data_IF_940678918329
#
_entry.id   IF_940678918329
#
_cell.length_a   1.000
_cell.length_b   1.000
_cell.length_c   1.000
_cell.angle_alpha   90.00
_cell.angle_beta   90.00
_cell.angle_gamma   90.00
#
_symmetry.space_group_name_H-M   'P 1'
#
loop_
_entity.id
_entity.type
_entity.pdbx_description
1 polymer ?
#
# COMPACT_ATOMS: atom_id res chain seq x y z
N UNK A 1 -28.26 14.03 7.21
CA UNK A 1 -27.27 14.91 7.50
C UNK A 1 -27.49 16.36 6.33
N UNK A 2 -26.81 17.37 7.93
CA UNK A 2 -26.96 18.49 6.35
C UNK A 2 -26.30 18.32 5.32
N UNK A 3 -26.26 19.15 3.97
CA UNK A 3 -25.58 19.05 2.96
C UNK A 3 -23.90 19.49 2.88
N UNK A 4 -23.90 20.04 4.14
CA UNK A 4 -22.28 20.57 4.31
C UNK A 4 -21.19 19.26 4.94
N UNK A 5 -21.81 18.88 5.85
CA UNK A 5 -20.80 17.72 6.01
C UNK A 5 -20.32 16.76 6.01
N UNK A 6 -19.00 16.75 5.83
CA UNK A 6 -18.49 15.82 5.41
C UNK A 6 -18.33 14.83 6.68
N UNK A 7 -18.56 13.33 6.43
CA UNK A 7 -18.03 12.59 7.12
C UNK A 7 -16.95 11.90 7.73
N UNK A 8 -17.38 11.55 8.79
CA UNK A 8 -15.69 11.11 9.82
C UNK A 8 -15.51 9.96 8.93
N UNK A 9 -14.44 9.37 8.93
CA UNK A 9 -13.34 8.08 8.39
C UNK A 9 -14.16 6.96 8.86
N UNK A 10 -15.04 6.67 10.33
CA UNK A 10 -15.43 5.12 10.51
C UNK A 10 -16.82 5.51 9.99
N UNK A 11 -17.24 6.57 9.54
CA UNK A 11 -18.49 6.53 8.54
C UNK A 11 -18.05 6.09 7.19
N UNK A 12 -17.11 7.11 6.22
CA UNK A 12 -16.52 6.70 5.31
C UNK A 12 -16.32 5.09 5.32
N UNK A 13 -16.04 4.47 6.29
CA UNK A 13 -15.40 2.90 6.26
C UNK A 13 -16.41 2.06 5.97
N UNK A 14 -17.72 2.54 6.21
CA UNK A 14 -18.92 1.69 5.89
C UNK A 14 -19.61 2.23 5.14
N UNK A 15 -20.51 3.49 4.38
CA UNK A 15 -20.39 3.59 3.69
C UNK A 15 -20.34 4.01 2.08
N UNK A 16 -19.17 4.73 2.39
CA UNK A 16 -18.75 5.08 1.21
C UNK A 16 -18.48 4.32 -0.10
N UNK A 17 -19.32 4.70 -1.00
CA UNK A 17 -19.54 3.81 -2.27
C UNK A 17 -20.51 2.95 -2.63
N UNK A 18 -21.32 2.42 -1.10
CA UNK A 18 -22.36 1.46 -1.16
C UNK A 18 -23.80 2.03 -1.09
N UNK A 19 -24.54 1.72 -2.04
CA UNK A 19 -25.86 1.89 -2.04
C UNK A 19 -26.48 0.94 -1.84
N UNK A 20 -27.79 1.03 -1.59
CA UNK A 20 -28.82 -0.79 -1.84
C UNK A 20 -28.56 -0.93 -2.95
N UNK A 21 -28.53 -2.34 -3.30
CA UNK A 21 -28.87 -2.40 -4.64
C UNK A 21 -30.48 -2.26 -5.11
N UNK A 22 -30.08 -1.52 -6.44
CA UNK A 22 -31.67 -1.16 -7.11
C UNK A 22 -32.57 -2.03 -7.44
N UNK A 23 -32.36 -3.03 -7.76
CA UNK A 23 -33.07 -4.42 -8.16
C UNK A 23 -33.56 -4.95 -6.97
N UNK A 24 -33.11 -5.27 -6.20
CA UNK A 24 -33.25 -6.07 -5.03
C UNK A 24 -33.59 -5.39 -3.18
N UNK A 25 -33.07 -4.04 -3.54
CA UNK A 25 -32.97 -3.34 -2.25
C UNK A 25 -31.58 -3.80 -1.12
N UNK A 26 -30.78 -5.07 -1.59
CA UNK A 26 -29.87 -5.87 -0.80
C UNK A 26 -29.06 -4.54 -0.13
N UNK A 27 -29.11 -4.57 1.25
CA UNK A 27 -28.18 -3.49 1.87
C UNK A 27 -26.62 -4.03 1.76
N UNK A 28 -26.12 -5.51 2.03
CA UNK A 28 -25.17 -5.73 1.81
C UNK A 28 -24.48 -5.56 0.22
N UNK A 29 -23.36 -5.17 -0.09
CA UNK A 29 -22.68 -5.12 -1.81
C UNK A 29 -22.93 -6.38 -2.40
N UNK A 30 -23.76 -6.93 -3.60
CA UNK A 30 -23.38 -7.76 -4.03
C UNK A 30 -22.28 -8.46 -4.81
N UNK A 31 -22.15 -9.77 -4.61
CA UNK A 31 -21.05 -10.17 -5.34
C UNK A 31 -21.57 -10.79 -7.25
N UNK A 32 -20.98 -9.79 -7.85
CA UNK A 32 -21.61 -9.97 -9.22
C UNK A 32 -20.10 -10.65 -9.52
N UNK A 33 -20.76 -11.96 -9.86
CA UNK A 33 -19.57 -12.89 -10.24
C UNK A 33 -20.05 -13.44 -12.01
N UNK A 34 -20.02 -12.14 -12.69
CA UNK A 34 -19.63 -12.77 -14.22
C UNK A 34 -18.40 -12.14 -14.79
N UNK A 35 -18.51 -12.46 -15.71
CA UNK A 35 -17.50 -12.03 -16.73
C UNK A 35 -17.65 -10.94 -17.69
N UNK A 36 -19.67 -10.98 -18.16
CA UNK A 36 -19.77 -9.98 -19.01
C UNK A 36 -21.09 -9.16 -18.59
N UNK A 37 -21.20 -8.37 -19.89
CA UNK A 37 -22.71 -7.57 -19.12
C UNK A 37 -23.34 -7.02 -20.17
N UNK A 38 -24.82 -7.23 -20.74
CA UNK A 38 -25.15 -7.05 -22.07
C UNK A 38 -25.98 -5.77 -22.26
N UNK A 39 -25.64 -5.13 -23.10
CA UNK A 39 -25.45 -3.63 -23.69
C UNK A 39 -26.65 -3.52 -24.16
N UNK A 40 -27.59 -2.41 -23.77
CA UNK A 40 -28.86 -2.03 -24.72
C UNK A 40 -28.91 -2.22 -25.64
N UNK A 41 -28.08 -1.52 -26.76
CA UNK A 41 -28.23 -1.55 -28.56
C UNK A 41 -26.47 -1.21 -28.52
N UNK A 42 -26.20 -1.40 -30.06
CA UNK A 42 -24.92 -1.35 -30.54
C UNK A 42 -24.53 0.03 -30.18
N UNK A 43 -25.09 1.36 -30.00
CA UNK A 43 -24.60 2.74 -30.25
C UNK A 43 -24.08 2.83 -28.67
N UNK A 44 -25.05 2.57 -27.50
CA UNK A 44 -24.64 1.81 -26.52
C UNK A 44 -23.36 1.19 -25.99
N UNK A 45 -23.21 0.04 -26.91
CA UNK A 45 -21.89 -0.68 -26.73
C UNK A 45 -20.60 0.19 -27.29
N UNK A 46 -20.75 0.85 -28.22
CA UNK A 46 -19.79 2.06 -29.04
C UNK A 46 -19.48 3.00 -28.14
N UNK A 47 -20.19 3.82 -27.62
CA UNK A 47 -19.79 4.71 -25.98
C UNK A 47 -19.25 4.72 -24.95
N UNK A 48 -19.44 2.99 -24.85
CA UNK A 48 -18.66 3.11 -23.68
C UNK A 48 -17.26 1.82 -24.13
N UNK A 49 -16.88 0.83 -24.79
CA UNK A 49 -15.79 1.07 -25.65
C UNK A 49 -14.66 2.34 -26.39
N UNK A 50 -15.91 3.26 -26.46
CA UNK A 50 -14.94 4.59 -26.86
C UNK A 50 -14.57 5.70 -25.60
N UNK A 51 -15.17 5.32 -24.45
CA UNK A 51 -14.59 6.16 -23.02
C UNK A 51 -15.87 7.63 -22.86
N UNK A 52 -16.81 7.33 -24.01
CA UNK A 52 -17.76 8.50 -23.97
C UNK A 52 -19.20 8.29 -23.39
N UNK A 53 -19.10 6.99 -22.52
CA UNK A 53 -20.38 6.73 -21.02
C UNK A 53 -19.38 6.18 -20.41
N UNK A 54 -19.56 6.12 -18.93
CA UNK A 54 -19.40 5.26 -18.18
C UNK A 54 -20.77 3.68 -17.81
N UNK A 55 -20.34 2.63 -17.51
CA UNK A 55 -20.51 1.38 -17.44
C UNK A 55 -20.01 0.28 -17.83
N UNK A 56 -20.22 -0.70 -17.27
CA UNK A 56 -20.28 -2.23 -16.85
C UNK A 56 -19.77 -2.90 -18.74
N UNK A 57 -18.84 -3.42 -18.89
CA UNK A 57 -18.09 -4.63 -19.99
C UNK A 57 -17.95 -5.48 -19.89
N UNK A 58 -17.02 -5.86 -18.85
CA UNK A 58 -16.37 -6.86 -19.06
C UNK A 58 -15.64 -6.62 -17.50
N UNK A 59 -15.77 -8.03 -16.75
CA UNK A 59 -15.30 -7.79 -14.68
C UNK A 59 -13.99 -7.39 -15.40
N UNK A 60 -12.73 -7.93 -16.13
CA UNK A 60 -11.44 -7.92 -16.18
C UNK A 60 -11.38 -6.26 -16.01
N UNK A 61 -12.33 -5.44 -16.58
CA UNK A 61 -12.03 -4.27 -16.49
C UNK A 61 -12.50 -3.23 -15.58
N UNK A 62 -13.93 -3.84 -15.04
CA UNK A 62 -14.64 -3.01 -14.00
C UNK A 62 -16.15 -4.08 -13.31
N UNK A 63 -16.12 -3.73 -12.23
CA UNK A 63 -17.16 -4.92 -11.76
C UNK A 63 -17.73 -3.89 -11.03
N UNK A 64 -19.36 -3.80 -10.55
CA UNK A 64 -20.11 -3.22 -9.86
C UNK A 64 -19.54 -3.67 -8.29
N UNK A 65 -19.15 -5.02 -7.90
CA UNK A 65 -18.38 -4.80 -6.40
C UNK A 65 -17.29 -4.57 -6.46
N UNK A 66 -16.32 -4.45 -6.89
CA UNK A 66 -15.23 -4.26 -7.25
C UNK A 66 -15.05 -2.69 -7.39
N UNK A 67 -16.02 -1.81 -7.79
CA UNK A 67 -16.45 -0.51 -7.89
C UNK A 67 -16.62 0.63 -6.42
N UNK A 68 -17.66 -0.43 -5.52
CA UNK A 68 -17.61 -0.52 -4.64
C UNK A 68 -16.54 0.23 -3.12
N UNK A 69 -15.66 -1.30 -3.58
CA UNK A 69 -13.98 -1.03 -3.32
C UNK A 69 -13.35 -0.02 -3.34
N UNK A 70 -13.32 0.40 -4.75
CA UNK A 70 -12.76 1.29 -5.32
C UNK A 70 -12.89 2.81 -4.77
N UNK A 71 -14.34 3.32 -4.71
CA UNK A 71 -15.35 4.54 -3.93
C UNK A 71 -14.58 4.62 -2.58
N UNK A 72 -15.08 3.07 -1.61
CA UNK A 72 -14.26 3.16 -0.57
C UNK A 72 -12.78 3.90 -0.12
N UNK A 73 -12.37 2.77 -0.66
CA UNK A 73 -10.50 3.23 -0.65
C UNK A 73 -10.37 4.66 -0.75
N UNK A 74 -10.70 5.22 -2.11
CA UNK A 74 -10.58 6.21 -2.24
C UNK A 74 -11.27 7.68 -1.28
N UNK A 75 -12.38 8.00 -1.00
CA UNK A 75 -13.12 8.27 0.56
C UNK A 75 -12.18 8.54 1.25
N UNK A 76 -11.47 7.11 1.99
CA UNK A 76 -10.51 6.36 3.01
C UNK A 76 -9.08 7.56 2.63
N UNK A 77 -8.79 7.49 1.74
CA UNK A 77 -7.35 8.21 1.54
C UNK A 77 -7.51 9.79 1.02
N UNK A 78 -8.56 10.53 0.64
CA UNK A 78 -9.02 11.56 0.31
C UNK A 78 -8.82 11.71 -0.85
N UNK A 79 -8.66 10.64 -1.82
CA UNK A 79 -8.27 10.17 -3.31
C UNK A 79 -9.65 10.74 -4.62
N UNK A 80 -9.43 11.24 -5.46
CA UNK A 80 -10.34 11.32 -6.27
C UNK A 80 -11.07 10.42 -7.52
N UNK A 81 -10.04 9.35 -7.58
CA UNK A 81 -10.40 7.93 -7.59
C UNK A 81 -9.87 7.09 -7.60
N UNK A 82 -9.85 5.80 -7.77
CA UNK A 82 -9.53 4.36 -7.68
C UNK A 82 -9.53 3.38 -8.40
N UNK A 83 -8.67 2.51 -8.41
CA UNK A 83 -8.28 1.57 -9.46
C UNK A 83 -7.94 0.08 -8.68
N UNK A 84 -9.10 -0.43 -8.34
CA UNK A 84 -8.71 -2.17 -7.72
C UNK A 84 -8.03 -3.21 -8.67
N UNK A 85 -7.01 -3.96 -7.83
CA UNK A 85 -5.86 -4.81 -9.00
C UNK A 85 -5.87 -6.31 -8.38
N UNK A 86 -5.20 -7.27 -8.77
CA UNK A 86 -5.20 -8.36 -8.06
C UNK A 86 -3.72 -8.73 -7.26
N UNK A 87 -3.24 -7.79 -6.69
CA UNK A 87 -2.12 -7.22 -5.52
C UNK A 87 -1.53 -6.14 -5.86
N UNK A 88 -0.99 -5.60 -4.63
CA UNK A 88 0.16 -4.63 -4.37
C UNK A 88 1.49 -4.64 -6.11
N UNK A 89 1.85 -5.75 -5.74
CA UNK A 89 2.41 -5.82 -7.00
C UNK A 89 2.32 -5.63 -7.74
N UNK A 90 0.72 -5.95 -8.32
CA UNK A 90 0.21 -5.19 -9.88
C UNK A 90 -0.36 -3.83 -9.56
N UNK A 91 -0.49 -3.27 -8.40
CA UNK A 91 -1.00 -1.93 -8.64
C UNK A 91 0.37 -0.92 -8.50
N UNK A 92 1.81 -1.54 -8.53
CA UNK A 92 2.88 -0.89 -8.91
C UNK A 92 3.28 -1.17 -9.86
N UNK A 93 3.02 -2.21 -10.60
CA UNK A 93 3.47 -2.40 -12.06
C UNK A 93 2.12 -1.42 -13.10
N UNK A 94 0.64 -1.34 -12.47
CA UNK A 94 -0.38 -0.72 -13.45
C UNK A 94 -0.02 0.60 -13.17
N UNK A 95 0.63 1.50 -11.87
CA UNK A 95 1.02 2.84 -12.11
C UNK A 95 2.45 2.94 -12.63
N UNK A 96 3.41 2.27 -12.72
CA UNK A 96 4.84 2.27 -13.19
C UNK A 96 4.53 2.78 -15.22
N UNK A 97 3.87 1.27 -15.46
CA UNK A 97 3.34 1.31 -16.68
C UNK A 97 2.51 2.39 -17.50
N UNK A 98 1.17 2.91 -16.56
CA UNK A 98 0.53 4.02 -17.07
C UNK A 98 2.03 5.50 -17.12
N UNK A 99 2.63 5.22 -16.71
CA UNK A 99 3.84 6.64 -17.22
C UNK A 99 5.18 6.54 -17.42
N UNK A 100 5.53 4.95 -17.88
CA UNK A 100 7.12 5.06 -18.06
C UNK A 100 7.08 4.18 -19.40
N UNK A 101 8.22 4.49 -20.30
CA UNK A 101 8.64 3.93 -21.59
C UNK A 101 9.98 3.15 -21.64
N UNK A 102 10.19 2.26 -22.27
CA UNK A 102 11.61 1.89 -22.29
C UNK A 102 12.85 3.13 -22.21
N UNK A 103 13.59 3.32 -21.08
CA UNK A 103 14.94 4.03 -21.04
C UNK A 103 14.27 4.81 -19.62
N UNK A 104 13.10 5.19 -19.43
CA UNK A 104 12.69 5.87 -18.31
C UNK A 104 13.22 5.39 -17.06
N UNK A 105 13.32 6.61 -16.14
CA UNK A 105 13.96 6.56 -14.86
C UNK A 105 12.76 6.70 -13.88
N UNK A 106 12.96 5.90 -12.53
CA UNK A 106 12.25 6.70 -11.28
C UNK A 106 12.71 6.33 -10.19
N UNK A 107 12.99 7.30 -9.12
CA UNK A 107 13.26 7.49 -7.79
C UNK A 107 13.18 6.30 -6.72
N UNK A 108 13.48 5.61 -6.18
CA UNK A 108 12.92 4.68 -4.69
C UNK A 108 13.90 4.82 -3.57
N UNK A 109 12.83 4.27 -2.52
CA UNK A 109 13.11 4.81 -1.43
C UNK A 109 14.27 3.68 -1.22
N UNK A 110 15.09 3.21 -0.68
CA UNK A 110 16.33 2.00 -0.29
C UNK A 110 15.46 1.32 0.54
N UNK A 111 15.09 1.82 1.43
CA UNK A 111 13.90 1.09 2.56
C UNK A 111 12.98 0.85 2.40
N UNK A 112 12.36 -0.46 1.63
CA UNK A 112 11.11 -0.66 0.80
C UNK A 112 10.86 -1.84 1.30
N UNK A 113 9.90 -2.98 1.06
CA UNK A 113 9.46 -4.28 1.27
C UNK A 113 10.09 -4.77 0.47
N UNK A 114 10.71 -5.77 0.70
CA UNK A 114 11.58 -6.49 -0.32
C UNK A 114 11.44 -7.08 -1.34
N UNK A 115 10.27 -7.42 -1.59
CA UNK A 115 9.42 -7.42 -2.72
C UNK A 115 9.15 -6.36 -4.02
N UNK A 116 9.28 -5.37 -3.25
CA UNK A 116 8.94 -4.16 -4.26
C UNK A 116 10.66 -3.69 -4.75
N UNK A 117 11.79 -4.17 -3.39
CA UNK A 117 12.69 -4.22 -4.32
C UNK A 117 13.04 -5.09 -5.49
N UNK A 118 12.79 -6.48 -5.21
CA UNK A 118 13.02 -7.83 -6.18
C UNK A 118 12.47 -7.03 -7.33
N UNK A 119 11.00 -6.52 -7.79
CA UNK A 119 10.09 -6.50 -8.09
C UNK A 119 11.01 -5.12 -9.27
N UNK A 120 11.62 -3.72 -8.93
CA UNK A 120 12.08 -2.99 -9.46
C UNK A 120 13.67 -3.36 -9.91
N UNK A 121 14.69 -4.11 -9.28
CA UNK A 121 15.54 -4.37 -9.28
C UNK A 121 15.85 -5.51 -10.94
N UNK A 122 14.87 -6.34 -11.19
CA UNK A 122 14.44 -7.31 -12.23
C UNK A 122 13.33 -7.11 -13.28
N UNK A 123 12.33 -7.36 -12.32
CA UNK A 123 10.97 -7.15 -13.43
C UNK A 123 10.99 -5.92 -14.29
N UNK A 124 10.97 -4.56 -13.63
CA UNK A 124 11.00 -3.49 -13.98
C UNK A 124 12.06 -2.85 -15.14
N UNK A 125 13.32 -3.97 -14.80
CA UNK A 125 14.46 -3.70 -16.03
C UNK A 125 14.44 -4.37 -16.88
N UNK A 126 13.65 -5.42 -17.04
CA UNK A 126 13.54 -6.03 -18.12
C UNK A 126 12.70 -5.27 -19.48
N UNK A 127 11.57 -4.40 -18.21
CA UNK A 127 10.53 -3.68 -19.09
C UNK A 127 11.67 -2.15 -19.41
N UNK A 128 12.65 -1.89 -19.88
CA UNK A 128 13.87 -0.89 -19.74
C UNK A 128 13.61 0.23 -18.75
N UNK A 129 13.06 -0.21 -17.57
CA UNK A 129 12.83 0.85 -16.64
C UNK A 129 13.79 0.70 -15.20
N UNK A 130 14.33 2.24 -15.38
CA UNK A 130 15.45 1.84 -14.36
C UNK A 130 15.27 2.79 -12.77
N UNK A 131 15.64 1.83 -11.64
CA UNK A 131 15.36 2.13 -10.76
C UNK A 131 16.44 3.44 -9.83
N UNK A 132 16.52 4.43 -9.51
CA UNK A 132 17.40 5.21 -8.98
C UNK A 132 17.17 5.25 -7.11
N UNK A 133 18.36 4.63 -6.41
CA UNK A 133 18.25 4.26 -5.37
C UNK A 133 18.03 5.68 -4.56
N UNK A 134 17.29 5.95 -3.38
CA UNK A 134 17.72 7.03 -2.65
C UNK A 134 17.73 6.74 -1.31
N UNK A 135 18.50 7.27 -0.04
CA UNK A 135 18.20 7.52 1.37
C UNK A 135 17.43 8.39 1.75
N UNK A 136 15.87 7.62 2.41
CA UNK A 136 15.08 8.49 3.39
C UNK A 136 15.62 9.21 4.43
N UNK A 137 16.87 9.00 5.47
CA UNK A 137 17.53 9.64 5.56
C UNK A 137 18.39 10.59 5.30
N UNK A 138 18.34 10.53 4.53
CA UNK A 138 19.13 11.71 3.85
C UNK A 138 18.27 12.25 2.51
N UNK A 139 17.90 13.26 2.60
CA UNK A 139 16.48 13.96 0.88
C UNK A 139 17.47 14.57 0.52
N UNK A 140 18.58 14.56 0.50
CA UNK A 140 19.76 15.20 -0.80
C UNK A 140 19.91 13.95 -1.64
N UNK A 141 19.75 12.87 -0.99
CA UNK A 141 19.80 11.74 -2.24
C UNK A 141 18.83 11.33 -3.44
N UNK A 142 17.80 12.20 -2.91
CA UNK A 142 15.84 11.98 -4.04
C UNK A 142 16.69 13.21 -5.23
N UNK A 143 17.30 14.27 -3.89
CA UNK A 143 17.48 15.22 -5.12
C UNK A 143 18.75 15.12 -6.25
N UNK A 144 19.47 14.84 -5.70
CA UNK A 144 20.69 14.32 -6.58
C UNK A 144 20.30 12.94 -7.63
N UNK A 145 19.32 12.35 -7.31
CA UNK A 145 18.94 11.15 -8.32
C UNK A 145 18.17 11.50 -9.67
N UNK A 146 17.58 12.75 -9.13
CA UNK A 146 16.67 13.74 -10.59
C UNK A 146 17.34 13.63 -11.61
N UNK A 147 16.89 12.81 -12.88
CA UNK A 147 17.08 13.43 -13.98
C UNK A 147 16.16 14.07 -15.01
N UNK A 148 16.24 13.98 -16.65
CA UNK A 148 15.37 14.34 -17.65
C UNK A 148 14.04 12.83 -17.69
N UNK A 149 15.33 11.75 -17.36
CA UNK A 149 14.33 10.50 -17.85
C UNK A 149 13.52 9.91 -16.24
N UNK A 150 13.37 11.14 -15.09
CA UNK A 150 12.98 10.58 -13.86
C UNK A 150 11.88 11.02 -14.64
N UNK A 151 10.29 10.08 -14.08
CA UNK A 151 9.01 9.69 -14.18
C UNK A 151 8.27 10.01 -13.05
N UNK A 152 8.94 9.23 -11.41
CA UNK A 152 8.42 9.34 -10.39
C UNK A 152 9.13 9.19 -9.68
N UNK A 153 8.49 9.54 -8.16
CA UNK A 153 9.35 8.86 -6.90
C UNK A 153 8.51 8.54 -6.07
N UNK A 154 9.03 6.68 -5.32
CA UNK A 154 8.04 6.22 -5.15
C UNK A 154 8.67 6.09 -3.52
N UNK A 155 7.90 5.86 -2.86
CA UNK A 155 8.38 5.63 -1.02
C UNK A 155 7.40 4.77 -0.03
N UNK A 156 7.78 4.22 1.02
CA UNK A 156 6.21 3.56 1.59
C UNK A 156 6.06 4.65 2.69
N UNK A 157 5.23 5.17 3.34
CA UNK A 157 4.79 5.66 4.38
C UNK A 157 5.40 4.88 6.04
N UNK A 158 5.31 3.97 6.47
CA UNK A 158 5.70 3.09 6.83
C UNK A 158 6.70 2.09 6.59
N UNK A 159 8.11 2.03 6.73
CA UNK A 159 8.59 1.16 5.82
C UNK A 159 8.96 -0.37 6.39
N UNK A 160 8.80 -1.66 5.85
CA UNK A 160 8.96 -2.84 6.23
C UNK A 160 10.26 -3.11 5.56
N UNK A 161 11.36 -3.85 5.98
CA UNK A 161 10.72 -4.12 7.98
C UNK A 161 10.95 -3.44 9.37
N UNK A 162 11.23 -2.67 9.01
CA UNK A 162 12.41 -1.75 9.97
C UNK A 162 11.48 -0.75 10.65
N UNK A 163 9.84 -0.53 9.80
CA UNK A 163 8.75 0.32 10.87
C UNK A 163 10.03 1.85 11.06
N UNK A 164 10.32 2.20 9.69
CA UNK A 164 11.03 3.56 9.79
C UNK A 164 9.70 4.65 9.03
N UNK A 165 9.41 5.30 9.35
CA UNK A 165 8.34 6.53 9.08
C UNK A 165 9.59 7.72 8.25
N UNK A 166 9.17 7.37 6.69
CA UNK A 166 9.20 8.41 5.90
C UNK A 166 8.96 10.10 5.97
N UNK A 167 9.98 10.96 5.55
CA UNK A 167 9.50 12.19 5.97
C UNK A 167 8.88 13.03 4.25
N UNK A 168 7.36 12.52 4.16
CA UNK A 168 6.88 12.54 3.44
C UNK A 168 6.54 14.23 2.44
N UNK A 169 6.14 14.89 3.46
CA UNK A 169 6.18 16.49 2.72
C UNK A 169 7.75 16.89 2.53
N UNK A 170 8.62 16.09 3.09
CA UNK A 170 10.31 16.72 2.41
C UNK A 170 10.48 16.11 1.14
N UNK A 171 9.88 14.84 1.04
CA UNK A 171 9.94 13.79 -0.77
C UNK A 171 8.72 14.59 -1.57
N UNK A 172 8.01 15.20 -1.20
CA UNK A 172 6.80 15.51 -1.90
C UNK A 172 7.71 17.14 -2.46
N UNK A 173 8.44 17.80 -1.81
CA UNK A 173 8.98 18.80 -1.80
C UNK A 173 9.83 18.54 -3.24
N UNK A 174 10.77 17.66 -3.23
CA UNK A 174 11.40 16.85 -4.20
C UNK A 174 10.79 16.68 -5.43
N UNK A 175 9.63 15.83 -5.65
CA UNK A 175 8.85 15.40 -6.37
C UNK A 175 8.54 16.90 -7.34
N UNK A 176 8.13 17.49 -6.14
CA UNK A 176 7.16 19.42 -7.26
C UNK A 176 8.01 19.70 -7.91
N UNK A 177 9.25 19.81 -7.07
CA UNK A 177 10.37 20.46 -7.96
C UNK A 177 10.98 20.06 -9.07
N UNK A 178 10.96 18.53 -8.98
CA UNK A 178 11.29 17.43 -10.06
C UNK A 178 10.44 17.99 -11.46
N UNK A 179 9.03 18.31 -11.15
CA UNK A 179 7.97 18.04 -11.70
C UNK A 179 7.19 16.78 -12.17
N UNK A 180 7.49 15.64 -10.99
CA UNK A 180 6.83 14.12 -11.07
C UNK A 180 6.14 14.21 -10.23
N UNK A 181 5.07 13.13 -10.06
CA UNK A 181 4.53 12.80 -9.23
C UNK A 181 5.17 12.09 -7.89
N UNK A 182 4.79 12.25 -6.78
CA UNK A 182 4.84 11.30 -5.60
C UNK A 182 3.94 10.23 -5.55
N UNK A 183 4.65 9.12 -5.50
CA UNK A 183 3.87 7.54 -5.46
C UNK A 183 4.14 7.44 -3.51
N UNK A 184 3.28 6.87 -2.98
CA UNK A 184 3.31 6.16 -1.83
C UNK A 184 3.13 5.23 -1.46
N UNK A 185 3.20 4.13 -1.40
CA UNK A 185 3.12 2.75 -0.64
C UNK A 185 2.42 2.85 0.51
N UNK A 186 1.14 3.11 1.27
CA UNK A 186 0.35 3.31 2.48
C UNK A 186 0.13 1.97 3.08
N UNK A 187 0.40 0.84 2.62
CA UNK A 187 -0.46 -0.55 3.10
C UNK A 187 -0.19 -0.98 4.61
N UNK A 188 1.14 -0.48 5.38
CA UNK A 188 1.37 -0.36 6.64
C UNK A 188 0.97 0.60 8.05
N UNK A 189 0.91 2.05 6.94
CA UNK A 189 0.48 3.09 7.82
C UNK A 189 -1.42 2.69 8.07
N UNK A 190 -2.15 2.83 6.42
CA UNK A 190 -3.63 2.02 5.91
C UNK A 190 -3.85 3.84 5.85
N UNK A 191 -5.04 4.18 5.25
CA UNK A 191 -5.71 5.44 5.52
C UNK A 191 -6.21 5.76 6.74
N UNK A 192 -6.10 4.93 7.73
CA UNK A 192 -6.93 5.08 9.13
C UNK A 192 -5.66 5.78 9.90
N UNK A 193 -4.54 5.78 9.74
CA UNK A 193 -3.42 5.98 10.48
C UNK A 193 -2.36 7.49 10.11
N UNK A 194 -2.24 7.17 8.33
CA UNK A 194 -1.55 8.02 7.59
C UNK A 194 -2.37 8.42 6.40
N UNK A 195 -3.03 9.63 5.98
CA UNK A 195 -3.52 9.95 4.53
C UNK A 195 -1.92 10.85 3.39
N UNK A 196 -1.70 9.91 3.10
CA UNK A 196 -0.15 10.23 2.36
C UNK A 196 -0.33 12.10 1.45
N UNK A 197 -1.84 11.67 0.79
CA UNK A 197 -2.41 12.65 -0.27
C UNK A 197 -2.55 14.20 0.90
N UNK A 198 -3.12 14.01 1.96
CA UNK A 198 -2.48 15.53 2.27
C UNK A 198 -1.03 15.86 2.93
N UNK A 199 -0.70 15.18 2.70
CA UNK A 199 1.20 15.84 2.90
C UNK A 199 1.96 15.73 1.74
N UNK A 200 0.77 15.58 0.46
CA UNK A 200 1.44 15.89 -0.77
C UNK A 200 1.87 14.62 -1.73
N UNK A 201 1.73 13.43 -1.49
CA UNK A 201 1.48 11.97 -2.47
C UNK A 201 0.51 12.90 -3.58
N UNK A 202 0.60 12.50 -4.72
CA UNK A 202 -0.19 12.38 -5.98
C UNK A 202 -0.95 10.79 -6.06
N UNK A 203 -0.34 9.95 -5.56
CA UNK A 203 -0.95 8.55 -6.08
C UNK A 203 -0.53 7.92 -4.69
N UNK A 204 -1.62 7.04 -4.33
CA UNK A 204 -1.33 5.88 -3.02
C UNK A 204 -1.36 4.80 -3.66
N UNK A 205 -0.70 3.46 -2.93
CA UNK A 205 -0.88 2.36 -3.70
C UNK A 205 -1.29 1.54 -2.13
N UNK A 206 -1.56 0.34 -2.53
CA UNK A 206 -1.77 -0.44 -1.22
C UNK A 206 -2.06 -2.14 -1.43
N UNK A 207 -1.65 -2.74 -1.02
CA UNK A 207 -1.63 -3.88 -0.79
C UNK A 207 -2.86 -4.08 -0.06
N UNK A 208 -3.97 -4.19 -0.62
CA UNK A 208 -5.42 -4.60 0.17
C UNK A 208 -5.41 -6.13 1.06
N UNK A 209 -4.62 -6.97 0.48
CA UNK A 209 -4.13 -8.46 1.10
C UNK A 209 -3.93 -7.85 2.73
N UNK A 210 -2.96 -6.93 3.11
CA UNK A 210 -2.62 -6.72 4.89
C UNK A 210 -3.52 -6.09 5.12
N UNK A 211 -3.74 -5.08 6.27
CA UNK A 211 -3.95 -4.37 7.01
C UNK A 211 -5.23 -3.67 6.74
N UNK A 212 -5.54 -3.71 5.34
CA UNK A 212 -7.50 -3.12 4.70
C UNK A 212 -8.26 -4.58 5.07
N UNK A 213 -7.99 -5.86 4.02
CA UNK A 213 -8.66 -6.48 4.27
C UNK A 213 -8.56 -7.37 5.68
N UNK A 214 -7.21 -7.23 6.04
CA UNK A 214 -7.05 -7.68 7.52
C UNK A 214 -7.26 -9.49 8.10
N UNK A 215 -7.69 -9.92 7.50
CA UNK A 215 -8.36 -11.40 7.41
C UNK A 215 -7.25 -12.67 7.45
N UNK A 216 -5.95 -12.09 6.37
CA UNK A 216 -5.29 -13.35 5.93
C UNK A 216 -6.47 -14.32 4.64
N UNK A 217 -6.85 -13.69 4.12
CA UNK A 217 -7.93 -14.69 3.48
C UNK A 217 -8.02 -14.26 1.83
N UNK A 218 -7.28 -13.36 1.67
CA UNK A 218 -7.93 -12.47 0.47
C UNK A 218 -6.62 -11.49 -0.31
N UNK A 219 -6.24 -11.62 -1.32
CA UNK A 219 -5.32 -10.98 -1.89
C UNK A 219 -5.61 -9.99 -3.25
N UNK A 220 -5.51 -8.55 -2.44
CA UNK A 220 -5.98 -7.81 -3.81
C UNK A 220 -4.80 -6.19 -3.54
N UNK A 221 -4.76 -5.65 -4.43
CA UNK A 221 -4.07 -4.15 -4.69
C UNK A 221 -5.08 -3.25 -5.44
N UNK A 222 -4.64 -1.94 -4.67
CA UNK A 222 -5.13 -0.84 -4.74
C UNK A 222 -4.26 0.32 -5.24
N UNK A 223 -4.85 1.31 -6.23
CA UNK A 223 -4.42 2.48 -6.85
C UNK A 223 -5.22 3.50 -6.61
N UNK A 224 -4.82 4.76 -5.35
CA UNK A 224 -5.64 5.72 -5.57
C UNK A 224 -4.62 7.15 -5.98
N UNK A 225 -5.56 7.67 -6.96
CA UNK A 225 -5.17 8.76 -7.75
C UNK A 225 -5.73 10.12 -6.65
N UNK A 226 -4.74 10.76 -6.06
CA UNK A 226 -5.01 12.16 -6.07
C UNK A 226 -5.63 13.19 -6.06
N UNK A 227 -5.90 13.18 -7.91
CA UNK A 227 -6.08 13.86 -9.07
C UNK A 227 -6.15 15.64 -9.10
N UNK A 228 -4.68 15.85 -8.27
CA UNK A 228 -3.85 17.16 -8.38
C UNK A 228 -2.62 17.37 -9.19
N UNK A 229 -1.96 16.37 -9.33
CA UNK A 229 -1.12 16.06 -10.13
C UNK A 229 -1.34 16.79 -11.76
N UNK A 230 -0.96 17.52 -12.50
CA UNK A 230 -0.95 18.68 -13.53
C UNK A 230 -0.18 17.35 -14.79
N UNK A 231 -0.93 16.22 -15.56
CA UNK A 231 -0.24 15.20 -16.75
C UNK A 231 -0.40 16.25 -17.86
N UNK A 232 -0.53 17.24 -18.24
CA UNK A 232 -0.81 17.48 -19.44
C UNK A 232 0.09 19.06 -19.63
N UNK A 233 1.04 19.07 -18.28
CA UNK A 233 2.03 20.36 -18.27
C UNK A 233 3.33 20.02 -19.18
N UNK A 234 3.60 18.88 -19.28
CA UNK A 234 4.88 18.92 -19.94
C UNK A 234 4.82 17.76 -21.08
N UNK A 235 5.49 17.55 -22.08
CA UNK A 235 5.53 16.09 -22.51
C UNK A 235 6.06 14.62 -22.03
N UNK A 236 6.06 14.91 -20.55
CA UNK A 236 6.78 13.80 -19.69
C UNK A 236 5.96 12.13 -20.03
N UNK A 237 4.70 12.39 -20.35
CA UNK A 237 3.80 11.80 -20.39
C UNK A 237 2.66 11.54 -21.48
N UNK A 238 3.54 10.99 -21.98
CA UNK A 238 2.66 10.83 -23.68
C UNK A 238 1.46 10.25 -23.45
N UNK A 239 1.37 9.28 -22.91
CA UNK A 239 0.10 8.16 -22.55
C UNK A 239 -1.01 9.10 -22.21
N UNK A 240 -0.36 10.51 -21.40
CA UNK A 240 -1.92 11.36 -20.65
C UNK A 240 -2.09 12.76 -21.33
N UNK A 241 -0.83 13.06 -21.94
CA UNK A 241 -0.57 14.20 -22.40
C UNK A 241 -0.59 14.36 -24.14
N UNK A 242 -0.80 13.09 -24.59
CA UNK A 242 -0.76 13.09 -26.02
C UNK A 242 -2.04 12.65 -26.66
N UNK A 243 -2.47 12.34 -27.84
CA UNK A 243 -3.83 12.14 -28.68
C UNK A 243 -3.15 10.41 -28.59
N UNK A 244 -4.64 9.78 -28.61
CA UNK A 244 -4.36 8.39 -28.37
C UNK A 244 -5.01 7.91 -29.72
N UNK A 245 -4.47 7.01 -30.60
CA UNK A 245 -5.34 6.91 -31.50
C UNK A 245 -6.20 5.57 -31.91
N UNK A 246 -5.91 4.89 -30.89
CA UNK A 246 -6.81 3.86 -29.86
C UNK A 246 -8.27 4.14 -29.75
N UNK A 247 -8.16 5.61 -28.78
CA UNK A 247 -9.43 6.39 -28.33
C UNK A 247 -10.10 7.80 -29.47
N UNK A 248 -9.51 7.24 -31.15
CA UNK A 248 -9.91 8.48 -31.66
C UNK A 248 -9.53 10.07 -31.44
N UNK A 249 -8.08 9.50 -31.12
CA UNK A 249 -7.19 11.01 -31.01
C UNK A 249 -7.60 11.62 -29.71
N UNK A 250 -8.53 11.05 -28.94
CA UNK A 250 -8.53 11.45 -27.32
C UNK A 250 -7.48 11.91 -26.48
N UNK A 251 -7.03 12.90 -25.83
CA UNK A 251 -6.23 12.99 -24.91
C UNK A 251 -6.57 13.06 -23.62
N UNK A 252 -6.18 11.71 -23.30
CA UNK A 252 -6.58 11.36 -21.80
C UNK A 252 -6.93 12.58 -20.32
N UNK A 253 -6.00 13.08 -20.38
CA UNK A 253 -5.44 14.13 -19.50
C UNK A 253 -6.34 15.54 -19.82
N UNK A 254 -7.04 15.65 -20.84
CA UNK A 254 -7.39 16.88 -21.26
C UNK A 254 -8.99 16.77 -20.92
N UNK A 255 -9.29 15.09 -21.40
CA UNK A 255 -10.91 14.95 -21.28
C UNK A 255 -11.16 14.38 -20.21
N UNK A 256 -10.32 13.78 -19.12
CA UNK A 256 -10.93 13.20 -18.22
C UNK A 256 -10.30 14.29 -16.39
N UNK A 257 -9.36 15.27 -16.91
CA UNK A 257 -8.65 16.09 -16.00
C UNK A 257 -8.85 15.38 -14.89
N UNK A 258 -8.58 15.38 -13.34
CA UNK A 258 -8.85 15.25 -12.14
C UNK A 258 -8.91 13.45 -11.88
N UNK A 259 -9.30 12.72 -12.92
CA UNK A 259 -9.55 11.47 -13.29
C UNK A 259 -8.69 10.75 -14.34
N UNK A 260 -7.67 11.39 -15.14
CA UNK A 260 -7.14 11.29 -16.14
C UNK A 260 -6.32 9.94 -15.74
N UNK A 261 -5.49 9.86 -14.82
CA UNK A 261 -4.77 8.89 -14.31
C UNK A 261 -5.81 7.58 -14.00
N UNK A 262 -6.34 7.80 -13.54
CA UNK A 262 -6.87 6.75 -12.72
C UNK A 262 -7.72 5.74 -14.12
N UNK A 263 -8.15 6.44 -15.01
CA UNK A 263 -8.81 5.77 -16.45
C UNK A 263 -7.51 5.51 -17.32
N UNK A 264 -6.24 5.73 -17.18
CA UNK A 264 -5.32 5.88 -17.90
C UNK A 264 -4.53 3.92 -17.40
N UNK A 265 -4.30 4.21 -15.74
CA UNK A 265 -4.55 3.17 -15.35
C UNK A 265 -5.50 1.91 -15.54
N UNK A 266 -6.48 1.72 -15.31
CA UNK A 266 -7.74 1.26 -16.26
C UNK A 266 -7.53 0.33 -17.24
N UNK A 267 -7.25 1.54 -18.40
CA UNK A 267 -7.50 1.18 -20.01
C UNK A 267 -5.90 0.62 -20.59
N UNK A 268 -4.90 1.43 -20.20
CA UNK A 268 -4.00 1.10 -20.41
C UNK A 268 -3.21 -0.49 -19.68
N UNK A 269 -3.39 -0.17 -18.34
CA UNK A 269 -2.81 -1.33 -17.27
C UNK A 269 -3.95 -2.32 -17.26
N UNK A 270 -4.66 -1.86 -16.58
CA UNK A 270 -5.75 -2.78 -16.03
C UNK A 270 -6.75 -4.10 -16.83
N UNK A 271 -7.01 -2.88 -18.10
CA UNK A 271 -7.83 -3.73 -19.53
C UNK A 271 -6.33 -4.44 -19.88
N UNK A 272 -5.33 -3.99 -20.40
CA UNK A 272 -4.38 -4.95 -21.29
C UNK A 272 -3.59 -5.46 -20.88
N UNK A 273 -2.61 -5.30 -19.59
CA UNK A 273 -1.77 -6.34 -18.89
C UNK A 273 -2.98 -7.02 -18.11
N UNK A 274 -3.87 -7.12 -17.69
CA UNK A 274 -4.80 -8.11 -16.74
C UNK A 274 -4.48 -8.64 -15.58
N UNK A 275 -4.38 -7.96 -14.62
CA UNK A 275 -4.50 -7.83 -13.37
C UNK A 275 -5.44 -7.92 -12.40
N UNK A 276 -6.57 -8.40 -12.70
CA UNK A 276 -8.05 -8.07 -12.68
C UNK A 276 -8.04 -8.59 -10.90
N UNK A 277 -8.23 -8.06 -10.10
CA UNK A 277 -9.03 -9.01 -8.76
C UNK A 277 -10.48 -9.45 -9.14
N UNK A 278 -10.45 -10.38 -8.52
CA UNK A 278 -11.77 -11.27 -8.21
C UNK A 278 -12.89 -10.63 -7.44
N UNK A 279 -14.44 -10.20 -7.96
CA UNK A 279 -15.71 -9.49 -7.20
C UNK A 279 -15.34 -10.67 -5.91
N UNK A 280 -15.01 -11.40 -5.76
CA UNK A 280 -15.35 -12.14 -4.42
C UNK A 280 -14.38 -11.89 -3.05
N UNK A 281 -12.90 -11.55 -3.83
CA UNK A 281 -12.15 -11.44 -3.32
C UNK A 281 -12.32 -9.47 -2.52
N UNK A 282 -12.53 -8.85 -3.98
CA UNK A 282 -13.29 -7.15 -3.49
C UNK A 282 -14.19 -7.56 -2.83
N UNK A 283 -14.80 -8.36 -2.42
CA UNK A 283 -16.02 -8.26 -1.22
C UNK A 283 -15.76 -8.68 -0.08
N UNK A 284 -14.79 -9.48 0.08
CA UNK A 284 -13.87 -9.95 1.33
C UNK A 284 -13.21 -8.68 2.31
N UNK A 285 -12.74 -8.45 0.79
CA UNK A 285 -11.52 -6.58 1.27
C UNK A 285 -12.55 -5.92 1.91
N UNK A 286 -13.89 -5.69 1.23
CA UNK A 286 -14.82 -4.79 1.58
C UNK A 286 -15.41 -4.61 2.94
N UNK A 287 -15.32 -6.14 3.74
CA UNK A 287 -16.31 -6.67 4.85
C UNK A 287 -14.69 -6.30 5.98
N UNK A 288 -13.71 -6.58 5.41
CA UNK A 288 -12.09 -5.84 6.07
C UNK A 288 -12.45 -4.31 6.43
N UNK A 289 -12.45 -4.00 5.02
CA UNK A 289 -12.45 -1.80 5.31
C UNK A 289 -13.53 -1.66 6.58
N UNK A 290 -14.56 -1.99 6.52
CA UNK A 290 -15.60 -1.92 7.50
C UNK A 290 -15.32 -1.28 9.01
N UNK A 291 -14.59 -2.30 8.93
CA UNK A 291 -13.97 -2.59 10.50
C UNK A 291 -12.30 -1.91 10.81
N UNK A 292 -11.99 -1.78 9.62
CA UNK A 292 -10.70 -1.27 9.99
C UNK A 292 -10.45 -0.02 10.56
N UNK A 293 -10.71 1.05 10.90
CA UNK A 293 -10.83 2.17 12.36
C UNK A 293 -10.48 0.99 13.26
N UNK A 294 -11.32 0.30 14.03
CA UNK A 294 -10.97 -0.27 15.11
C UNK A 294 -10.12 -1.48 15.21
N UNK A 295 -10.04 -2.25 14.19
CA UNK A 295 -8.69 -3.01 13.97
C UNK A 295 -7.61 -2.62 14.07
N UNK A 296 -6.85 -1.31 13.23
CA UNK A 296 -5.84 -0.68 13.16
C UNK A 296 -5.59 -0.01 14.75
N UNK A 297 -6.36 0.89 15.50
CA UNK A 297 -6.34 1.71 16.78
C UNK A 297 -5.66 0.62 17.60
N UNK A 298 -6.52 -0.49 17.94
CA UNK A 298 -6.19 -1.84 18.75
C UNK A 298 -5.20 -2.61 18.41
N UNK A 299 -4.29 -2.92 16.96
CA UNK A 299 -3.39 -3.11 16.02
C UNK A 299 -2.05 -2.49 17.06
N UNK A 300 -2.39 -0.88 16.74
CA UNK A 300 -1.32 0.30 17.31
C UNK A 300 -1.11 0.26 18.74
N UNK A 301 -2.46 0.20 19.72
CA UNK A 301 -2.34 0.04 20.69
C UNK A 301 -1.21 -1.03 21.17
N UNK A 302 -1.67 -2.41 20.86
CA UNK A 302 -1.23 -3.79 21.05
C UNK A 302 0.42 -3.88 20.75
N UNK A 303 0.80 -3.39 19.62
CA UNK A 303 2.02 -3.05 18.89
C UNK A 303 3.13 -1.98 20.44
N UNK A 304 2.06 -1.23 20.73
CA UNK A 304 3.16 -0.04 22.08
C UNK A 304 3.34 -0.56 23.18
N UNK A 305 2.21 -1.52 23.21
CA UNK A 305 2.22 -2.25 25.16
C UNK A 305 3.73 -3.79 24.85
N UNK A 306 3.43 -4.26 23.60
CA UNK A 306 4.27 -5.33 23.73
C UNK A 306 6.02 -4.53 23.18
N UNK A 307 5.77 -3.09 22.57
CA UNK A 307 7.29 -2.28 22.30
C UNK A 307 7.96 -2.06 23.72
N UNK A 308 6.69 -1.35 24.19
CA UNK A 308 7.04 -0.98 25.80
C UNK A 308 7.35 -2.47 26.92
N UNK A 309 7.51 -3.28 26.67
CA UNK A 309 7.46 -4.62 27.22
C UNK A 309 8.88 -4.94 26.56
N UNK A 310 8.66 -5.12 25.49
CA UNK A 310 10.21 -5.95 25.03
C UNK A 310 11.59 -4.96 25.16
N UNK A 311 11.33 -3.29 25.23
CA UNK A 311 12.20 -2.31 25.72
C UNK A 311 12.96 -2.76 27.27
N UNK A 312 12.30 -3.12 28.12
CA UNK A 312 12.12 -3.12 29.35
C UNK A 312 13.21 -4.69 29.85
N UNK A 313 12.77 -5.76 28.44
CA UNK A 313 12.96 -7.41 28.62
C UNK A 313 14.87 -7.68 28.69
N UNK A 314 15.18 -8.41 29.36
CA UNK A 314 16.55 -8.61 30.03
C UNK A 314 17.67 -9.53 28.76
N UNK A 315 16.34 -10.19 27.95
CA UNK A 315 17.38 -10.53 26.59
C UNK A 315 16.79 -10.16 25.33
N UNK A 316 16.42 -8.77 25.55
CA UNK A 316 16.17 -7.63 24.04
C UNK A 316 17.14 -6.95 24.27
N UNK A 317 18.08 -6.73 23.19
CA UNK A 317 18.75 -5.55 23.06
C UNK A 317 18.92 -4.32 22.73
N UNK A 318 17.70 -4.27 21.96
CA UNK A 318 17.31 -3.00 21.19
C UNK A 318 15.50 -3.52 20.70
N UNK A 319 14.94 -2.27 20.38
CA UNK A 319 13.93 -2.11 19.97
C UNK A 319 13.48 -1.49 18.76
N UNK A 320 12.88 -1.38 17.92
CA UNK A 320 12.77 -0.62 16.75
C UNK A 320 11.24 -0.42 16.47
N UNK A 321 10.55 0.62 16.88
CA UNK A 321 9.00 0.41 16.72
C UNK A 321 9.03 2.65 17.24
N UNK A 322 8.79 3.30 16.01
CA UNK A 322 8.04 4.58 15.75
C UNK A 322 7.06 5.22 16.91
N UNK A 323 6.54 4.37 17.56
CA UNK A 323 5.69 5.14 18.58
C UNK A 323 6.52 4.90 19.96
N UNK A 324 7.18 4.45 20.24
CA UNK A 324 8.55 4.86 21.56
C UNK A 324 8.87 6.15 21.25
N UNK A 325 8.65 6.86 22.97
CA UNK A 325 9.33 8.01 22.86
C UNK A 325 11.46 7.29 22.99
N UNK A 326 11.86 7.98 21.97
CA UNK A 326 13.79 7.70 21.86
C UNK A 326 13.70 6.96 20.38
N UNK A 327 13.02 6.27 19.85
CA UNK A 327 13.07 6.15 18.68
C UNK A 327 13.18 7.07 17.61
N UNK A 328 14.06 6.69 16.57
CA UNK A 328 14.46 7.63 15.73
C UNK A 328 13.20 8.54 14.84
N UNK A 329 12.43 7.72 14.63
CA UNK A 329 11.16 8.22 13.85
C UNK A 329 10.03 8.57 14.76
N UNK A 330 10.35 9.07 16.15
CA UNK A 330 8.88 9.04 17.12
C UNK A 330 8.78 10.69 16.17
N UNK A 331 8.97 11.83 15.92
CA UNK A 331 8.98 12.74 15.95
C UNK A 331 8.01 12.79 14.38
N UNK A 332 8.59 12.12 13.28
CA UNK A 332 7.60 11.41 11.82
C UNK A 332 6.49 10.93 12.70
N UNK A 333 6.35 9.68 13.44
CA UNK A 333 5.10 9.14 12.99
C UNK A 333 4.47 10.17 14.37
N UNK A 334 4.30 11.03 15.07
CA UNK A 334 3.58 12.01 15.73
C UNK A 334 2.64 12.95 14.78
N UNK A 335 4.12 13.18 13.68
CA UNK A 335 3.15 14.33 12.46
C UNK A 335 2.38 13.86 11.83
N UNK A 336 3.10 12.38 10.67
CA UNK A 336 1.96 11.55 9.91
C UNK A 336 1.17 10.54 10.50
N UNK A 337 1.42 10.24 11.49
CA UNK A 337 0.26 8.75 11.79
C UNK A 337 0.11 9.26 13.56
N UNK A 338 -0.60 10.48 13.94
CA UNK A 338 -0.88 10.74 15.23
C UNK A 338 -1.66 9.96 15.95
N UNK A 339 -2.71 8.89 15.23
CA UNK A 339 -3.81 8.12 16.21
C UNK A 339 -2.88 6.79 16.50
N UNK A 340 -1.72 6.59 15.98
CA UNK A 340 -0.47 5.40 16.35
C UNK A 340 0.69 4.97 15.38
N UNK A 341 1.57 4.39 15.59
CA UNK A 341 2.69 4.16 14.84
C UNK A 341 2.29 2.41 14.07
N UNK A 342 1.21 1.86 13.39
CA UNK A 342 1.23 0.95 13.18
C UNK A 342 1.66 -0.11 13.97
N UNK A 343 1.46 -1.31 13.45
CA UNK A 343 1.59 -2.50 14.29
C UNK A 343 3.00 -3.66 13.80
N UNK A 344 3.77 -3.05 12.72
CA UNK A 344 4.74 -3.72 12.89
C UNK A 344 6.04 -3.45 13.49
N UNK A 345 6.67 -4.30 14.03
CA UNK A 345 8.30 -3.58 15.06
C UNK A 345 9.36 -4.63 14.66
N UNK A 346 10.58 -3.99 15.10
CA UNK A 346 11.59 -5.29 15.37
C UNK A 346 12.31 -4.92 16.43
N UNK A 347 13.16 -6.10 16.81
CA UNK A 347 13.65 -5.93 17.65
C UNK A 347 14.69 -6.99 17.87
N UNK A 348 16.24 -6.54 18.44
CA UNK A 348 17.38 -7.74 18.95
C UNK A 348 16.88 -8.45 20.04
N UNK A 349 17.29 -10.04 19.40
CA UNK A 349 17.40 -10.44 20.42
C UNK A 349 18.91 -11.39 21.18
N UNK A 350 19.20 -11.38 22.16
CA UNK A 350 20.56 -11.82 22.65
C UNK A 350 20.71 -13.31 22.09
N UNK A 351 21.98 -13.37 22.07
CA UNK A 351 21.97 -14.57 21.59
C UNK A 351 21.69 -14.79 19.67
N UNK A 352 21.83 -13.89 19.09
CA UNK A 352 21.60 -13.84 17.68
C UNK A 352 20.85 -14.83 16.86
N UNK A 353 21.35 -15.42 15.96
CA UNK A 353 20.80 -16.56 15.37
C UNK A 353 19.73 -17.43 16.14
N UNK A 354 20.96 -18.23 16.96
CA UNK A 354 20.40 -19.49 17.60
C UNK A 354 19.33 -19.01 18.41
N UNK A 355 19.18 -17.89 18.87
CA UNK A 355 18.22 -17.59 19.82
C UNK A 355 17.20 -16.88 19.30
N UNK A 356 17.29 -16.03 18.23
CA UNK A 356 16.20 -15.49 17.16
C UNK A 356 15.22 -17.41 16.81
N UNK A 357 16.01 -18.39 16.48
CA UNK A 357 15.54 -19.21 16.08
C UNK A 357 14.88 -20.07 16.81
N UNK A 358 15.17 -20.01 18.13
CA UNK A 358 14.67 -20.63 18.94
C UNK A 358 13.08 -19.95 19.75
N UNK A 359 13.99 -18.23 19.80
CA UNK A 359 12.19 -17.57 19.91
C UNK A 359 10.75 -18.03 18.96
N UNK A 360 11.41 -18.05 18.01
CA UNK A 360 10.19 -18.07 16.61
C UNK A 360 9.65 -19.49 16.60
N UNK A 361 10.32 -20.65 16.87
CA UNK A 361 10.28 -22.23 17.31
C UNK A 361 9.21 -22.33 18.64
N UNK A 362 9.43 -21.74 19.47
CA UNK A 362 8.74 -21.50 21.15
C UNK A 362 7.46 -20.86 21.34
N UNK A 363 7.26 -19.36 20.29
CA UNK A 363 6.26 -19.01 20.22
C UNK A 363 4.82 -20.21 20.58
N UNK A 364 3.50 -19.67 20.83
CA UNK A 364 2.55 -20.89 20.52
C UNK A 364 1.28 -19.99 20.49
N UNK A 365 1.38 -19.03 20.88
CA UNK A 365 0.40 -18.01 20.01
C UNK A 365 0.71 -17.42 18.62
N UNK A 366 1.32 -16.74 18.55
CA UNK A 366 2.11 -16.42 17.30
C UNK A 366 2.56 -17.20 16.12
N UNK A 367 1.58 -16.85 14.99
CA UNK A 367 2.14 -17.71 13.51
C UNK A 367 3.25 -17.27 13.27
N UNK A 368 4.13 -18.31 12.83
CA UNK A 368 5.53 -17.98 12.62
C UNK A 368 5.32 -18.05 10.69
N UNK A 369 4.68 -17.31 9.79
CA UNK A 369 5.07 -17.29 8.25
C UNK A 369 5.29 -15.71 8.19
N UNK A 370 5.34 -15.20 6.96
CA UNK A 370 5.90 -14.41 6.07
C UNK A 370 4.76 -13.36 5.15
N UNK A 371 3.55 -13.01 6.73
CA UNK A 371 3.00 -12.00 6.07
C UNK A 371 3.28 -10.62 7.22
N UNK A 372 1.92 -10.02 6.92
CA UNK A 372 1.88 -8.67 7.92
C UNK A 372 0.20 -8.68 7.88
N UNK A 373 0.28 -7.95 9.14
CA UNK A 373 -1.38 -7.30 8.89
C UNK A 373 -3.18 -7.85 8.80
N UNK A 374 -2.38 -9.28 9.52
CA UNK A 374 -3.32 -10.26 10.19
C UNK A 374 -4.33 -9.94 11.45
N UNK A 375 -5.56 -10.19 11.59
CA UNK A 375 -5.98 -10.00 13.33
C UNK A 375 -5.35 -10.91 14.13
N UNK A 376 -4.53 -12.16 13.59
CA UNK A 376 -3.55 -12.75 14.35
C UNK A 376 -1.83 -12.02 14.52
N UNK A 377 -1.69 -12.39 15.80
CA UNK A 377 -0.04 -11.82 15.79
C UNK A 377 0.82 -12.83 14.92
N UNK A 378 1.44 -12.41 13.83
CA UNK A 378 2.97 -12.73 13.71
C UNK A 378 3.87 -12.86 14.09
N UNK A 379 5.21 -13.92 13.64
CA UNK A 379 6.49 -13.22 13.96
C UNK A 379 7.30 -13.98 12.44
N UNK A 380 8.81 -13.56 12.53
CA UNK A 380 9.56 -14.26 11.83
C UNK A 380 10.88 -13.94 12.08
N UNK A 381 12.07 -14.73 11.75
CA UNK A 381 13.54 -14.41 12.28
C UNK A 381 13.40 -14.21 10.41
N UNK A 382 13.75 -13.23 10.05
CA UNK A 382 13.77 -12.67 8.84
C UNK A 382 15.41 -13.09 8.13
N UNK A 383 16.30 -13.04 9.11
CA UNK A 383 17.93 -13.81 8.40
C UNK A 383 18.00 -15.51 8.25
N UNK A 384 17.43 -15.81 9.01
CA UNK A 384 16.99 -17.50 8.72
C UNK A 384 15.94 -17.69 7.67
N UNK A 385 15.29 -16.88 7.08
CA UNK A 385 13.67 -17.14 6.03
C UNK A 385 14.06 -16.21 5.10
N UNK A 386 13.13 -15.04 5.39
CA UNK A 386 13.07 -14.29 3.95
C UNK A 386 14.13 -13.71 3.54
N UNK A 387 15.36 -13.39 4.27
CA UNK A 387 16.49 -13.09 3.23
C UNK A 387 18.10 -14.19 3.69
N UNK A 388 17.74 -15.44 3.66
CA UNK A 388 18.39 -16.47 3.44
C UNK A 388 19.21 -17.06 2.69
N UNK A 389 18.37 -16.08 1.45
CA UNK A 389 19.11 -16.61 0.22
C UNK A 389 20.45 -14.67 -0.55
N UNK A 390 20.43 -14.15 0.59
CA UNK A 390 21.70 -12.72 0.22
C UNK A 390 22.67 -13.44 1.36
N UNK A 391 23.71 -12.81 0.82
CA UNK A 391 24.80 -12.86 1.71
C UNK A 391 24.81 -12.07 2.99
N UNK A 392 25.58 -12.85 4.27
CA UNK A 392 25.23 -11.69 5.80
C UNK A 392 25.76 -10.32 5.71
N UNK A 393 26.55 -10.00 4.66
CA UNK A 393 26.38 -8.48 4.70
C UNK A 393 25.41 -7.80 4.12
N UNK A 394 24.72 -8.65 3.13
CA UNK A 394 23.97 -7.77 2.03
C UNK A 394 22.20 -8.41 3.28
N UNK A 395 22.07 -9.25 4.13
CA UNK A 395 20.91 -8.90 5.16
C UNK A 395 21.29 -8.31 6.10
N UNK A 396 22.65 -7.76 6.59
CA UNK A 396 22.75 -7.06 7.53
C UNK A 396 22.51 -5.13 6.49
N UNK A 397 22.88 -4.89 5.99
CA UNK A 397 22.36 -3.76 5.09
C UNK A 397 20.85 -3.53 4.84
N UNK A 398 20.50 -4.89 4.63
CA UNK A 398 18.58 -4.91 4.64
C UNK A 398 18.08 -5.03 5.72
N UNK A 399 18.54 -4.78 7.00
CA UNK A 399 18.02 -4.83 8.03
C UNK A 399 17.68 -5.94 8.98
N UNK A 400 18.24 -7.30 8.36
CA UNK A 400 17.79 -8.24 8.66
C UNK A 400 19.19 -9.00 9.65
N UNK A 401 19.79 -8.15 10.60
CA UNK A 401 20.44 -8.97 11.24
C UNK A 401 20.19 -10.42 11.45
N UNK A 402 21.36 -10.96 12.70
CA UNK A 402 21.56 -12.04 12.95
C UNK A 402 20.31 -12.44 14.10
N UNK A 403 20.49 -11.08 14.80
CA UNK A 403 19.75 -10.85 16.29
C UNK A 403 18.03 -10.50 15.96
N UNK A 404 17.97 -10.12 14.42
CA UNK A 404 16.60 -9.34 14.53
C UNK A 404 15.29 -10.32 14.47
N UNK A 405 14.26 -10.08 15.34
CA UNK A 405 13.01 -10.23 14.91
C UNK A 405 11.84 -9.82 14.77
N UNK A 406 11.10 -10.13 13.76
CA UNK A 406 9.99 -9.19 13.14
C UNK A 406 8.50 -9.28 14.00
N UNK A 407 7.58 -8.71 14.54
CA UNK A 407 6.70 -8.86 14.78
C UNK A 407 5.27 -8.24 14.03
N UNK A 408 4.50 -8.66 13.06
CA UNK A 408 3.44 -7.66 13.15
C UNK A 408 2.24 -8.21 14.18
N UNK A 409 1.70 -7.55 15.04
CA UNK A 409 1.46 -7.17 16.06
C UNK A 409 -0.19 -7.75 15.63
N UNK A 410 -1.02 -8.36 16.28
CA UNK A 410 -2.37 -8.42 15.97
C UNK A 410 -3.34 -8.14 16.84
N UNK A 411 -4.36 -8.47 17.18
CA UNK A 411 -5.71 -7.84 17.61
C UNK A 411 -6.30 -8.47 18.93
N UNK A 412 -4.99 -9.93 19.48
CA UNK A 412 -5.46 -10.15 20.83
C UNK A 412 -5.75 -9.11 21.37
N UNK A 413 -5.98 -10.06 22.87
CA UNK A 413 -5.92 -9.47 24.36
C UNK A 413 -4.04 -9.16 24.48
N UNK A 414 -3.75 -7.89 24.68
CA UNK A 414 -2.08 -7.75 24.94
C UNK A 414 -1.47 -8.51 25.95
N UNK A 415 -1.79 -8.59 27.04
CA UNK A 415 -1.48 -9.68 27.74
C UNK A 415 -0.99 -10.97 27.73
N UNK A 416 -1.74 -11.25 26.70
CA UNK A 416 -1.65 -12.57 25.95
C UNK A 416 -0.57 -12.83 25.01
N UNK A 417 -0.27 -12.12 24.35
CA UNK A 417 0.42 -11.62 23.64
C UNK A 417 2.22 -11.81 23.89
N UNK A 418 1.99 -10.75 25.47
CA UNK A 418 3.33 -10.34 26.50
C UNK A 418 3.47 -11.72 26.87
N UNK A 419 2.47 -12.09 27.07
CA UNK A 419 2.85 -13.72 27.83
C UNK A 419 3.49 -14.52 27.15
N UNK A 420 3.42 -14.63 25.46
CA UNK A 420 3.72 -15.76 24.78
C UNK A 420 5.31 -15.32 24.51
N UNK A 421 5.35 -14.07 24.15
CA UNK A 421 6.69 -13.42 24.09
C UNK A 421 7.87 -13.90 25.33
N UNK A 422 7.18 -13.68 26.37
CA UNK A 422 7.89 -13.81 27.76
C UNK A 422 8.38 -15.38 27.96
N UNK A 423 7.14 -16.41 27.51
CA UNK A 423 7.75 -17.82 27.82
C UNK A 423 8.58 -18.42 26.77
N UNK A 424 8.84 -17.49 25.33
CA UNK A 424 9.85 -17.55 24.79
C UNK A 424 11.02 -17.17 24.36
N UNK A 425 10.94 -16.21 25.08
CA UNK A 425 11.87 -15.46 25.56
C UNK A 425 13.08 -16.25 26.52
N UNK A 426 12.50 -16.92 27.48
CA UNK A 426 12.76 -17.43 28.47
C UNK A 426 13.33 -18.96 28.04
N UNK A 427 13.35 -19.62 26.79
CA UNK A 427 13.63 -20.50 26.30
C UNK A 427 14.60 -20.03 25.79
N UNK A 428 15.22 -18.65 25.05
CA UNK A 428 16.30 -18.05 24.32
C UNK A 428 17.94 -18.27 25.26
#
# INVERSE_FOLDING_TARGET
MSEDRVPGFATLAVHAGAKPDPTTGARATPIYQTTSYVFNDVEHAASLFGLQAFGNIYTRIMSPTSAVLEERIAALEGGTAALAVASGHAAQLVVLHAMMQPGDEFIAAGQLYGGSINQFNHSFKSFGWNVKWADINDISTFEKAVSPKTKAIFIESIANPGGVVTDIEAVAAVAKRAGVPLIVDNTLATPYLCRPIDFGADIVVHSLTKFIGGHGNSIGGIIVDGGKFNWTASNRYPFLSEPRPEYNGMILGETFGNFAFAIACRVLGLRDLGPAISPFNSFLILTGAETLPLRMQKHSDNAKAVAEYLSKHPKVTWVSYAGLPGDRCYKLAQKYCPKGAGAVLTFGVEGGEAAGVTLVSTVKLFSHLANIGDTRSLIIHPWSTTHSQLTPEQRKAAGAGDDVVRLSVGIEDAEDIIADLDQALAAT
#
